data_IF_765774844331
#
_entry.id   IF_765774844331
#
_cell.length_a   1.000
_cell.length_b   1.000
_cell.length_c   1.000
_cell.angle_alpha   90.00
_cell.angle_beta   90.00
_cell.angle_gamma   90.00
#
_symmetry.space_group_name_H-M   'P 1'
#
loop_
_entity.id
_entity.type
_entity.pdbx_description
1 polymer ?
#
# COMPACT_ATOMS: atom_id res chain seq x y z
N UNK A 1 -1.87 58.69 9.42
CA UNK A 1 -0.99 57.83 9.45
C UNK A 1 -1.78 57.11 10.14
N UNK A 2 -2.34 56.11 9.71
CA UNK A 2 -2.51 54.35 10.43
C UNK A 2 -1.83 53.27 10.51
N UNK A 3 -1.20 53.27 11.75
CA UNK A 3 -0.10 51.79 11.99
C UNK A 3 -0.63 50.45 10.93
N UNK A 4 0.09 49.75 10.37
CA UNK A 4 -0.31 48.18 9.44
C UNK A 4 -0.20 47.52 10.60
N UNK A 5 -1.62 46.69 10.77
CA UNK A 5 -0.96 45.35 11.93
C UNK A 5 -0.97 44.24 10.58
N UNK A 6 0.51 44.29 10.85
CA UNK A 6 0.57 42.90 10.35
C UNK A 6 0.19 41.87 10.71
N UNK A 7 -0.88 41.27 10.70
CA UNK A 7 -0.96 40.19 11.33
C UNK A 7 -0.36 38.75 10.21
N UNK A 8 0.55 38.71 10.55
CA UNK A 8 1.80 37.18 10.24
C UNK A 8 1.08 36.34 11.14
N UNK A 9 -0.26 35.81 10.38
CA UNK A 9 -0.75 34.41 10.83
C UNK A 9 0.44 33.51 10.46
N UNK A 10 1.74 32.97 10.90
CA UNK A 10 2.55 31.96 10.73
C UNK A 10 2.14 31.00 11.82
N UNK A 11 1.18 30.46 10.81
CA UNK A 11 0.50 28.90 11.11
C UNK A 11 1.52 27.87 11.29
N UNK A 12 2.21 28.00 11.83
CA UNK A 12 3.48 26.80 12.02
C UNK A 12 2.51 25.66 12.30
N UNK A 13 1.38 25.47 11.14
CA UNK A 13 1.11 23.67 11.40
C UNK A 13 2.58 22.77 11.65
N UNK A 14 2.93 22.53 12.57
CA UNK A 14 3.61 21.11 12.35
C UNK A 14 2.10 20.01 12.30
N UNK A 15 1.97 19.73 10.82
CA UNK A 15 1.23 18.44 10.74
C UNK A 15 1.64 17.64 10.72
N UNK A 16 1.39 16.78 12.26
CA UNK A 16 1.47 15.40 11.72
C UNK A 16 0.80 15.04 10.20
N UNK A 17 1.99 13.99 9.65
CA UNK A 17 1.12 14.02 8.53
C UNK A 17 0.41 12.45 8.29
N UNK A 18 -0.94 12.89 7.81
CA UNK A 18 -2.35 12.21 7.93
C UNK A 18 -1.74 10.98 7.83
N UNK A 19 -2.19 9.72 8.19
CA UNK A 19 -1.79 8.25 7.61
C UNK A 19 -2.72 8.00 6.18
N UNK A 20 -2.54 7.92 5.53
CA UNK A 20 -3.56 7.09 4.14
C UNK A 20 -3.71 5.66 4.11
N UNK A 21 -4.58 5.01 3.68
CA UNK A 21 -5.07 4.40 3.69
C UNK A 21 -4.44 3.42 2.46
N UNK A 22 -3.48 2.37 2.48
CA UNK A 22 -3.42 1.24 1.31
C UNK A 22 -4.05 0.20 1.28
N UNK A 23 -5.06 -0.02 0.35
CA UNK A 23 -5.73 -1.19 0.13
C UNK A 23 -4.46 -1.84 -0.88
N UNK A 24 -4.44 -2.95 -0.55
CA UNK A 24 -4.05 -4.30 -1.39
C UNK A 24 -5.03 -5.53 -1.76
N UNK A 25 -4.92 -5.36 -3.14
CA UNK A 25 -5.56 -6.64 -3.92
C UNK A 25 -4.51 -7.64 -4.64
N UNK A 26 -4.42 -8.64 -3.83
CA UNK A 26 -3.78 -10.00 -4.54
C UNK A 26 -4.42 -10.77 -5.32
N UNK A 27 -3.96 -11.16 -6.53
CA UNK A 27 -4.79 -11.85 -7.52
C UNK A 27 -3.57 -12.89 -8.14
N UNK A 28 -4.17 -13.98 -8.76
CA UNK A 28 -3.41 -14.68 -10.08
C UNK A 28 -3.89 -13.60 -11.32
N UNK A 29 -2.91 -14.45 -12.78
CA UNK A 29 -3.14 -13.44 -13.58
C UNK A 29 -4.06 -14.18 -14.71
N UNK A 30 -5.17 -15.04 -13.57
CA UNK A 30 -7.02 -15.48 -14.07
C UNK A 30 -7.96 -14.25 -13.30
N UNK A 31 -7.28 -13.53 -12.52
CA UNK A 31 -8.33 -12.60 -11.98
C UNK A 31 -8.80 -13.31 -10.64
N UNK A 32 -8.43 -14.14 -10.18
CA UNK A 32 -8.60 -14.98 -9.00
C UNK A 32 -7.67 -14.70 -7.90
N UNK A 33 -8.71 -13.92 -6.28
CA UNK A 33 -7.96 -13.48 -5.51
C UNK A 33 -7.44 -14.61 -5.02
N UNK A 34 -5.96 -14.54 -4.43
CA UNK A 34 -5.15 -15.24 -3.90
C UNK A 34 -5.61 -14.93 -2.25
N UNK A 35 -5.92 -16.17 -1.46
CA UNK A 35 -6.23 -16.06 0.22
C UNK A 35 -4.90 -16.45 0.70
N UNK A 36 -4.17 -15.92 1.72
CA UNK A 36 -3.15 -16.34 2.54
C UNK A 36 -1.65 -15.79 1.94
N UNK A 37 -1.86 -14.92 1.07
CA UNK A 37 -0.30 -13.75 0.42
C UNK A 37 -0.09 -13.41 1.42
N UNK A 38 0.94 -13.44 1.62
CA UNK A 38 2.30 -12.68 2.58
C UNK A 38 2.40 -11.18 1.48
N UNK A 39 1.79 -9.83 1.85
CA UNK A 39 2.00 -8.67 1.68
C UNK A 39 3.08 -8.36 2.58
N UNK A 40 3.86 -7.37 1.98
CA UNK A 40 5.20 -6.94 3.29
C UNK A 40 5.24 -5.36 2.29
N UNK A 41 5.11 -3.93 2.91
CA UNK A 41 4.95 -2.70 2.92
C UNK A 41 6.21 -2.28 3.68
N UNK A 42 7.12 -1.93 3.76
CA UNK A 42 7.95 -1.21 4.77
C UNK A 42 8.43 -1.60 5.97
N UNK A 43 8.32 -3.27 5.66
CA UNK A 43 9.12 -4.29 6.51
C UNK A 43 7.71 -4.63 7.53
N UNK A 44 6.27 -3.80 7.54
CA UNK A 44 5.28 -4.30 8.26
C UNK A 44 5.02 -5.63 7.13
N UNK A 45 4.42 -6.66 7.96
CA UNK A 45 3.93 -8.07 7.02
C UNK A 45 2.85 -8.24 7.49
N UNK A 46 1.43 -8.91 6.41
CA UNK A 46 0.20 -8.98 6.14
C UNK A 46 -0.14 -10.09 5.60
N UNK A 47 -1.25 -10.87 5.85
CA UNK A 47 -1.65 -11.47 5.08
C UNK A 47 -3.38 -10.96 4.50
N UNK A 48 -3.31 -11.81 3.05
CA UNK A 48 -4.57 -10.83 2.39
C UNK A 48 -5.31 -12.49 3.01
N UNK A 49 -6.87 -11.68 3.14
CA UNK A 49 -8.15 -12.71 3.26
C UNK A 49 -8.85 -13.37 2.73
N UNK A 50 -9.81 -13.83 2.65
CA UNK A 50 -10.45 -15.09 1.33
C UNK A 50 -10.67 -13.99 0.05
N UNK A 51 -10.79 -13.08 0.06
CA UNK A 51 -11.12 -12.17 -1.06
C UNK A 51 -9.63 -11.77 -1.47
N UNK A 52 -8.60 -12.03 -1.02
CA UNK A 52 -7.30 -11.57 -1.70
C UNK A 52 -6.60 -10.07 -1.26
N UNK A 53 -7.47 -9.95 -0.36
CA UNK A 53 -7.41 -8.61 0.17
C UNK A 53 -6.43 -8.13 1.54
N UNK A 54 -5.84 -6.76 1.33
CA UNK A 54 -5.63 -6.54 2.77
C UNK A 54 -5.12 -4.82 2.68
N UNK A 55 -5.62 -4.66 4.17
CA UNK A 55 -5.04 -2.83 4.20
C UNK A 55 -3.80 -2.63 4.71
N UNK A 56 -3.17 -1.24 4.72
CA UNK A 56 -1.93 -1.35 5.25
C UNK A 56 -2.18 0.55 5.72
N UNK A 57 -2.15 1.17 7.16
CA UNK A 57 -2.14 2.64 7.33
C UNK A 57 -0.45 2.74 7.43
N UNK A 58 -0.68 3.94 6.84
CA UNK A 58 0.86 4.85 6.45
C UNK A 58 0.87 5.89 6.38
N UNK A 59 2.02 6.33 6.58
CA UNK A 59 2.21 7.76 6.53
C UNK A 59 2.73 8.31 5.08
N UNK A 60 2.10 9.34 4.28
CA UNK A 60 2.72 9.86 2.99
C UNK A 60 4.16 9.67 2.48
N UNK A 61 4.18 8.99 1.15
CA UNK A 61 5.64 8.66 1.04
C UNK A 61 5.68 7.26 0.17
N UNK A 62 6.96 7.05 -0.50
CA UNK A 62 6.74 6.10 -1.47
C UNK A 62 7.28 4.41 -0.88
N UNK A 63 6.72 3.64 -1.15
CA UNK A 63 6.39 2.12 -0.62
C UNK A 63 6.63 1.27 -1.96
N UNK A 64 7.78 0.23 -1.51
CA UNK A 64 7.70 -1.25 -2.14
C UNK A 64 7.12 -2.05 -1.46
N UNK A 65 5.94 -2.08 -2.24
CA UNK A 65 5.34 -3.36 -1.78
C UNK A 65 5.29 -4.36 -2.33
N UNK A 66 5.69 -5.46 -1.63
CA UNK A 66 5.90 -6.63 -2.03
C UNK A 66 5.09 -8.34 -1.54
N UNK A 67 4.44 -8.88 -2.84
CA UNK A 67 3.35 -9.71 -2.40
C UNK A 67 4.12 -11.28 -2.90
N UNK A 68 4.02 -12.07 -1.80
CA UNK A 68 4.24 -13.73 -2.38
C UNK A 68 2.99 -14.66 -1.56
N UNK A 69 3.28 -15.88 -2.54
CA UNK A 69 1.85 -16.96 -2.28
C UNK A 69 2.55 -18.46 -2.55
N UNK A 70 1.96 -19.08 -1.59
CA UNK A 70 2.58 -20.43 -1.89
C UNK A 70 2.65 -21.00 -3.48
N UNK A 71 3.67 -21.76 -4.38
CA UNK A 71 3.25 -21.95 -5.46
C UNK A 71 2.93 -20.69 -6.67
N UNK A 72 2.91 -19.89 -6.42
CA UNK A 72 3.40 -18.51 -6.83
C UNK A 72 5.28 -17.89 -7.09
N UNK A 73 5.43 -16.97 -8.17
CA UNK A 73 6.34 -16.02 -8.32
C UNK A 73 5.83 -15.05 -7.41
N UNK A 74 6.62 -14.27 -6.11
CA UNK A 74 6.60 -12.97 -5.47
C UNK A 74 7.12 -12.18 -7.35
N UNK A 75 6.07 -10.99 -6.39
CA UNK A 75 5.83 -9.45 -7.44
C UNK A 75 5.83 -8.92 -6.40
N UNK A 76 6.30 -7.24 -6.65
CA UNK A 76 6.74 -6.22 -5.86
C UNK A 76 6.23 -4.89 -6.95
N UNK A 77 5.86 -4.28 -6.28
CA UNK A 77 5.41 -2.87 -6.91
C UNK A 77 5.93 -1.43 -6.20
N UNK A 78 6.39 -0.54 -6.58
CA UNK A 78 6.73 0.75 -6.01
C UNK A 78 5.46 1.95 -5.96
N UNK A 79 5.05 2.31 -5.40
CA UNK A 79 4.09 3.29 -4.93
C UNK A 79 4.50 4.55 -4.45
N UNK A 80 3.48 5.77 -4.71
CA UNK A 80 3.92 6.74 -4.01
C UNK A 80 2.55 7.24 -3.52
N UNK A 81 2.58 7.21 -2.00
CA UNK A 81 1.31 6.97 -1.53
C UNK A 81 1.04 8.88 -1.41
N UNK A 82 0.63 9.27 -1.75
CA UNK A 82 0.04 10.48 -1.33
C UNK A 82 -2.00 10.61 -0.80
N UNK A 83 -2.31 9.75 -1.01
CA UNK A 83 -3.52 9.78 -0.43
C UNK A 83 -4.11 7.80 -0.18
N UNK A 84 -5.49 8.04 -0.35
CA UNK A 84 -6.08 6.30 -0.01
C UNK A 84 -5.98 6.39 -1.49
N UNK A 85 -5.13 4.82 -1.51
CA UNK A 85 -4.65 4.45 -2.79
C UNK A 85 -4.93 2.53 -2.63
N UNK A 86 -5.76 2.27 -3.87
CA UNK A 86 -5.92 0.88 -4.10
C UNK A 86 -5.07 0.57 -4.80
N UNK A 87 -3.89 -0.71 -4.73
CA UNK A 87 -2.83 -1.55 -5.39
C UNK A 87 -3.45 -2.82 -5.43
N UNK A 88 -3.34 -3.28 -6.98
CA UNK A 88 -3.54 -4.47 -7.94
C UNK A 88 -2.57 -5.19 -7.78
N UNK A 89 -2.21 -6.46 -7.37
CA UNK A 89 -0.76 -7.04 -7.28
C UNK A 89 -1.32 -8.81 -8.10
N UNK A 90 -1.12 -8.66 -9.17
CA UNK A 90 -1.49 -9.63 -9.99
C UNK A 90 0.33 -10.77 -9.86
N UNK A 91 -0.21 -12.19 -9.34
CA UNK A 91 0.88 -13.24 -9.11
C UNK A 91 0.88 -14.06 -9.99
N UNK A 92 2.38 -14.38 -10.68
CA UNK A 92 1.77 -15.78 -11.80
C UNK A 92 2.46 -16.94 -11.05
N UNK A 93 2.37 -17.96 -11.35
CA UNK A 93 2.32 -19.41 -11.37
C UNK A 93 4.12 -19.30 -11.17
N UNK A 94 4.57 -20.24 -10.33
CA UNK A 94 5.55 -20.41 -10.34
C UNK A 94 5.98 -22.19 -10.70
N UNK A 95 6.79 -22.38 -11.83
CA UNK A 95 6.31 -23.60 -12.75
C UNK A 95 7.06 -24.92 -11.47
N UNK A 96 5.89 -26.00 -11.38
CA UNK A 96 4.68 -26.38 -12.00
C UNK A 96 4.06 -26.25 -11.03
N UNK A 97 2.84 -26.21 -11.77
CA UNK A 97 1.25 -26.75 -10.85
C UNK A 97 1.27 -27.59 -10.19
N UNK A 98 1.21 -27.97 -8.90
CA UNK A 98 1.51 -29.31 -8.16
C UNK A 98 0.06 -29.65 -8.83
N UNK A 99 0.28 -31.04 -9.72
CA UNK A 99 -0.89 -31.93 -10.29
C UNK A 99 -1.87 -32.50 -9.01
#
# INVERSE_FOLDING_TARGET
>A
MAKVYSNQLTVSIQTGQAKYDLHVVVENMSGTPISGAKVSVNGQLAMTNKDGYVDFYLLPGTYTVTASANGYKTASKTIDLEGNYLLMIQLQYGFPKPM
#
